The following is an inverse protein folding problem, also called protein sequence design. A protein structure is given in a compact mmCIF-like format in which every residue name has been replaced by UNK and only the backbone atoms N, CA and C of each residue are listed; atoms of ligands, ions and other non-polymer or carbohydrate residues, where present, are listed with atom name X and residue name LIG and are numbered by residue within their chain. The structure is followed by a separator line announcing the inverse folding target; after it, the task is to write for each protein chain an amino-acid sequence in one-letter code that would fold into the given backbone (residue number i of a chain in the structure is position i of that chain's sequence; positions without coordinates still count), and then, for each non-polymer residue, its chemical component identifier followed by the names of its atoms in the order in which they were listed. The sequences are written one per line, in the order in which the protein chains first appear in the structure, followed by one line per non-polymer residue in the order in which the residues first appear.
data_IF_215558729212
#
_entry.id   IF_215558729212
#
_cell.length_a   1.000
_cell.length_b   1.000
_cell.length_c   1.000
_cell.angle_alpha   90.00
_cell.angle_beta   90.00
_cell.angle_gamma   90.00
#
_symmetry.space_group_name_H-M   'P 1'
#
loop_
_entity.id
_entity.type
_entity.pdbx_description
1 polymer ?
#
# COMPACT_ATOMS: atom_id res chain seq x y z
N UNK A 1 15.01 19.87 21.93
CA UNK A 1 14.65 20.49 20.69
C UNK A 1 13.54 19.38 20.88
N UNK A 2 11.77 19.69 20.55
CA UNK A 2 11.05 18.84 20.42
C UNK A 2 10.85 18.34 18.92
N UNK A 3 11.22 16.94 19.02
CA UNK A 3 10.36 16.13 17.81
C UNK A 3 8.89 16.39 17.95
N UNK A 4 8.33 17.22 17.11
CA UNK A 4 6.99 17.10 16.19
C UNK A 4 6.79 16.26 15.39
N UNK A 5 6.75 15.27 15.43
CA UNK A 5 5.96 13.72 15.19
C UNK A 5 4.91 14.34 14.44
N UNK A 6 5.27 14.61 13.09
CA UNK A 6 3.92 15.34 12.02
C UNK A 6 2.85 13.99 11.94
N UNK A 7 1.54 14.08 12.95
CA UNK A 7 0.71 12.95 12.91
C UNK A 7 0.01 12.74 10.85
N UNK A 8 0.75 12.19 10.57
CA UNK A 8 -0.02 12.24 9.10
C UNK A 8 -0.89 10.98 9.85
N UNK A 9 -2.18 11.41 9.14
CA UNK A 9 -3.50 10.65 9.28
C UNK A 9 -4.11 10.51 7.78
N UNK A 10 -3.68 8.36 7.78
CA UNK A 10 -4.24 7.90 6.76
C UNK A 10 -5.70 8.06 6.79
N UNK A 11 -6.56 8.35 5.85
CA UNK A 11 -8.47 8.35 5.84
C UNK A 11 -8.49 7.88 4.75
N UNK A 12 -9.47 6.52 4.85
CA UNK A 12 -10.20 5.59 3.79
C UNK A 12 -11.75 5.79 3.88
N UNK A 13 -12.55 5.57 2.52
CA UNK A 13 -13.93 5.70 2.56
C UNK A 13 -14.11 4.26 2.51
N UNK A 14 -15.27 4.20 3.26
CA UNK A 14 -16.04 2.70 3.45
C UNK A 14 -16.84 2.42 1.94
N UNK A 15 -16.92 3.49 1.34
CA UNK A 15 -17.75 3.20 -0.09
C UNK A 15 -16.67 3.70 -1.26
N UNK A 16 -16.01 1.95 -1.98
CA UNK A 16 -15.03 2.46 -2.73
C UNK A 16 -15.72 3.25 -4.29
N UNK A 17 -16.77 2.82 -4.57
CA UNK A 17 -17.68 3.58 -5.59
C UNK A 17 -17.52 4.64 -5.49
N UNK A 18 -18.16 5.31 -4.54
CA UNK A 18 -18.32 6.79 -4.37
C UNK A 18 -17.07 7.19 -4.05
N UNK A 19 -16.04 6.77 -3.48
CA UNK A 19 -14.43 7.65 -3.50
C UNK A 19 -13.93 7.57 -4.89
N UNK A 20 -14.28 6.30 -5.52
CA UNK A 20 -13.88 6.31 -7.01
C UNK A 20 -14.54 7.56 -8.07
N UNK A 21 -15.75 7.79 -7.55
CA UNK A 21 -16.56 8.98 -8.49
C UNK A 21 -16.24 10.24 -8.03
N UNK A 22 -15.84 10.29 -6.52
CA UNK A 22 -14.83 11.69 -6.38
C UNK A 22 -13.78 12.14 -6.34
N UNK A 23 -13.05 10.99 -6.58
CA UNK A 23 -11.39 11.43 -7.20
C UNK A 23 -11.59 11.80 -8.24
N UNK A 24 -12.47 11.29 -9.40
CA UNK A 24 -12.68 11.60 -11.23
C UNK A 24 -13.58 12.59 -10.89
N UNK A 25 -14.23 13.26 -10.24
CA UNK A 25 -15.17 14.56 -10.41
C UNK A 25 -14.47 16.13 -9.87
N UNK A 26 -13.60 15.51 -8.93
CA UNK A 26 -12.21 16.22 -8.44
C UNK A 26 -11.35 16.81 -9.79
N UNK A 27 -11.09 16.03 -11.00
CA UNK A 27 -9.66 15.93 -12.12
C UNK A 27 -10.90 16.95 -13.16
N UNK A 28 -10.39 18.07 -13.71
CA UNK A 28 -11.36 18.93 -14.85
C UNK A 28 -11.09 17.85 -16.10
N UNK A 29 -10.24 17.17 -16.25
CA UNK A 29 -9.87 16.53 -17.45
C UNK A 29 -10.25 14.97 -17.69
N UNK A 30 -10.82 14.27 -17.06
CA UNK A 30 -11.08 13.10 -16.16
C UNK A 30 -12.57 12.15 -17.39
N UNK A 31 -13.30 13.05 -17.71
CA UNK A 31 -14.32 12.41 -18.15
C UNK A 31 -14.71 11.12 -19.17
N UNK A 32 -13.67 11.30 -20.41
CA UNK A 32 -13.62 10.40 -20.90
C UNK A 32 -12.55 9.13 -20.82
N UNK A 33 -13.21 7.80 -20.66
CA UNK A 33 -12.64 6.45 -20.77
C UNK A 33 -12.39 6.26 -19.52
N UNK A 34 -12.44 6.84 -17.71
CA UNK A 34 -12.08 6.36 -16.79
C UNK A 34 -12.31 4.92 -16.67
N UNK A 35 -13.18 4.04 -16.67
CA UNK A 35 -13.65 2.78 -16.21
C UNK A 35 -12.60 2.02 -17.35
N UNK A 36 -12.32 2.17 -18.79
CA UNK A 36 -11.49 1.81 -19.51
C UNK A 36 -10.62 1.81 -19.46
N UNK A 37 -9.60 2.52 -18.21
CA UNK A 37 -8.66 2.98 -18.15
C UNK A 37 -8.46 2.12 -16.55
N UNK A 38 -9.29 1.83 -15.49
CA UNK A 38 -9.04 1.20 -14.57
C UNK A 38 -9.04 -0.13 -15.18
N UNK A 39 -10.07 -0.57 -15.77
CA UNK A 39 -10.40 -1.76 -16.01
C UNK A 39 -9.21 -2.51 -17.19
N UNK A 40 -8.59 -1.52 -17.81
CA UNK A 40 -6.80 -1.54 -18.53
C UNK A 40 -5.85 -1.56 -18.34
N UNK A 41 -5.84 -1.38 -17.01
CA UNK A 41 -4.37 -1.20 -16.24
C UNK A 41 -3.66 0.11 -16.73
N UNK A 42 -3.89 1.17 -17.59
CA UNK A 42 -3.65 2.26 -18.08
C UNK A 42 -3.88 3.32 -16.36
N UNK A 43 -4.21 3.16 -15.51
CA UNK A 43 -4.60 4.18 -14.60
C UNK A 43 -3.15 5.40 -14.41
N UNK A 44 -3.24 6.09 -14.46
CA UNK A 44 -1.75 7.02 -14.06
C UNK A 44 -1.14 6.99 -12.83
N UNK A 45 0.00 6.52 -12.96
CA UNK A 45 0.39 6.29 -11.50
C UNK A 45 0.08 6.86 -10.21
N UNK A 46 -0.33 8.29 -10.50
CA UNK A 46 -0.84 9.23 -9.27
C UNK A 46 -2.16 8.35 -8.97
N UNK A 47 -2.87 7.27 -8.65
CA UNK A 47 -3.85 7.18 -8.51
C UNK A 47 -3.93 5.80 -7.20
N UNK A 48 -2.77 5.86 -6.71
CA UNK A 48 -2.42 4.75 -5.45
C UNK A 48 -3.17 4.23 -4.40
N UNK A 49 -3.76 5.76 -3.79
CA UNK A 49 -4.61 5.96 -2.82
C UNK A 49 -5.82 5.25 -3.25
N UNK A 50 -6.80 5.07 -4.32
CA UNK A 50 -7.42 4.04 -4.60
C UNK A 50 -7.42 2.70 -4.50
N UNK A 51 -5.91 2.11 -4.52
CA UNK A 51 -5.71 0.85 -4.69
C UNK A 51 -5.69 0.63 -2.74
N UNK A 52 -5.16 1.42 -2.14
CA UNK A 52 -4.65 1.68 -0.77
C UNK A 52 -5.87 1.08 -0.07
N UNK A 53 -6.89 2.54 -0.55
CA UNK A 53 -7.95 2.20 0.20
C UNK A 53 -9.09 0.70 -0.01
N UNK A 54 -8.84 0.19 -1.23
CA UNK A 54 -9.67 -1.25 -1.74
C UNK A 54 -8.57 -1.84 -0.70
N UNK A 55 -7.30 -2.01 -0.60
CA UNK A 55 -6.52 -3.27 1.00
C UNK A 55 -7.19 -3.00 1.76
N UNK A 56 -6.93 -1.50 2.12
CA UNK A 56 -7.96 -1.15 3.46
C UNK A 56 -9.24 -2.29 3.87
N UNK A 57 -10.18 -1.88 2.96
CA UNK A 57 -11.56 -2.10 2.83
C UNK A 57 -11.10 -3.95 3.14
N UNK A 58 -10.53 -4.59 2.58
CA UNK A 58 -10.24 -5.93 2.44
C UNK A 58 -9.74 -6.58 3.36
N UNK A 59 -8.78 -5.85 4.14
CA UNK A 59 -7.84 -5.84 5.63
C UNK A 59 -9.26 -6.30 6.56
N UNK A 60 -10.09 -4.85 6.85
CA UNK A 60 -11.12 -4.22 7.51
C UNK A 60 -11.98 -5.33 7.56
N UNK A 61 -12.62 -5.91 6.61
CA UNK A 61 -13.26 -7.03 6.01
C UNK A 61 -13.20 -8.34 6.85
N UNK A 62 -11.80 -8.43 7.05
CA UNK A 62 -11.58 -9.62 7.99
C UNK A 62 -11.67 -9.69 9.72
N UNK A 63 -12.33 -8.47 9.75
CA UNK A 63 -11.82 -7.67 11.58
C UNK A 63 -10.60 -7.41 12.16
N UNK A 64 -9.77 -7.30 11.35
CA UNK A 64 -8.34 -6.86 11.42
C UNK A 64 -8.24 -5.20 11.18
N UNK A 65 -7.47 -4.70 11.95
CA UNK A 65 -7.03 -3.05 12.08
C UNK A 65 -5.52 -3.08 10.84
N UNK A 66 -5.76 -1.91 10.36
CA UNK A 66 -4.78 -1.82 9.35
C UNK A 66 -3.64 -0.67 10.04
N UNK A 67 -2.48 -0.77 10.13
CA UNK A 67 -1.51 -0.23 10.72
C UNK A 67 -0.58 0.47 9.48
N UNK A 68 -0.34 1.62 9.73
CA UNK A 68 0.94 2.49 8.65
C UNK A 68 1.96 2.29 9.90
N UNK A 69 3.02 2.91 9.05
CA UNK A 69 4.28 3.24 9.65
C UNK A 69 5.35 4.43 8.79
N UNK A 70 5.56 5.61 9.05
CA UNK A 70 5.84 6.70 8.25
C UNK A 70 7.63 6.71 9.33
N UNK A 71 8.58 6.81 8.91
CA UNK A 71 9.95 7.00 9.40
C UNK A 71 10.70 8.47 8.70
N UNK A 72 11.69 9.03 9.26
CA UNK A 72 12.52 10.03 8.82
C UNK A 72 13.24 9.27 7.57
N UNK A 73 13.53 9.80 5.87
CA UNK A 73 14.91 9.76 5.39
C UNK A 73 15.92 10.44 5.52
N UNK A 74 16.82 9.73 5.90
CA UNK A 74 18.37 10.47 6.21
C UNK A 74 18.44 11.35 4.74
N UNK A 75 18.90 12.88 4.98
CA UNK A 75 19.55 14.05 4.25
C UNK A 75 18.02 14.04 3.14
N UNK A 76 17.09 13.85 3.62
CA UNK A 76 15.51 14.14 2.65
C UNK A 76 14.45 15.14 3.45
N UNK A 77 13.33 16.03 3.20
CA UNK A 77 12.72 16.35 3.38
C UNK A 77 11.32 14.78 3.62
N UNK A 78 11.15 14.26 2.57
CA UNK A 78 10.35 13.28 2.46
C UNK A 78 10.68 12.31 3.84
N UNK A 79 9.51 11.31 3.98
CA UNK A 79 9.29 10.35 4.82
C UNK A 79 9.76 9.28 4.25
N UNK A 80 10.17 7.79 4.33
CA UNK A 80 9.71 6.47 3.94
C UNK A 80 8.52 5.96 4.87
N UNK A 81 8.08 5.37 3.74
CA UNK A 81 6.34 5.15 4.38
C UNK A 81 5.96 3.69 4.28
N UNK A 82 5.69 2.77 4.80
CA UNK A 82 4.88 1.42 4.45
C UNK A 82 3.70 1.35 4.65
N UNK A 83 3.07 0.90 4.23
CA UNK A 83 1.62 1.11 3.97
C UNK A 83 0.67 0.33 4.98
N UNK A 84 1.06 -1.06 5.27
CA UNK A 84 0.39 -1.64 5.83
C UNK A 84 1.64 -2.71 6.96
N UNK A 85 1.28 -2.49 8.68
CA UNK A 85 2.38 -3.11 8.86
C UNK A 85 0.98 -4.30 9.80
N UNK A 86 1.66 -5.70 9.88
CA UNK A 86 0.80 -6.83 9.88
C UNK A 86 1.64 -7.71 11.12
N UNK A 87 1.05 -8.35 12.71
CA UNK A 87 1.67 -9.14 13.34
C UNK A 87 1.57 -10.48 12.37
N UNK A 88 2.47 -11.34 12.26
CA UNK A 88 3.05 -12.51 12.00
C UNK A 88 3.95 -13.38 13.05
N UNK A 89 2.89 -13.97 13.62
CA UNK A 89 3.48 -14.66 14.91
C UNK A 89 4.35 -13.73 15.77
N UNK A 90 5.80 -13.52 16.11
CA UNK A 90 6.80 -13.08 17.13
C UNK A 90 6.99 -11.25 16.23
N UNK A 91 6.95 -11.68 14.88
CA UNK A 91 7.29 -10.86 14.20
C UNK A 91 6.15 -9.80 12.78
N UNK A 92 7.20 -8.83 12.57
CA UNK A 92 6.29 -8.16 11.64
C UNK A 92 6.29 -8.47 10.33
N UNK A 93 5.29 -8.20 9.62
CA UNK A 93 5.32 -8.08 7.78
C UNK A 93 4.99 -6.97 7.46
N UNK A 94 5.60 -6.25 6.67
CA UNK A 94 5.31 -5.12 5.71
C UNK A 94 4.87 -5.52 4.75
N UNK A 95 3.72 -4.84 4.62
CA UNK A 95 2.92 -5.39 3.14
C UNK A 95 3.33 -3.35 2.61
N UNK A 96 3.56 -3.66 1.14
CA UNK A 96 3.15 -2.23 0.19
C UNK A 96 2.63 -2.01 -0.91
N UNK A 97 1.30 -1.19 -1.19
CA UNK A 97 0.72 -1.71 -2.34
C UNK A 97 1.14 -0.79 -3.56
N UNK A 98 1.12 -1.47 -4.52
CA UNK A 98 1.21 -0.12 -6.20
C UNK A 98 0.08 -0.68 -6.85
N UNK A 99 -0.42 0.48 -7.31
CA UNK A 99 -0.96 0.39 -8.24
C UNK A 99 -0.67 0.52 -9.82
N UNK A 100 0.50 0.50 -9.86
CA UNK A 100 1.42 0.04 -11.22
C UNK A 100 2.72 -0.84 -10.70
N UNK A 101 3.02 -1.51 -11.95
CA UNK A 101 4.22 -2.56 -11.95
C UNK A 101 5.53 -1.64 -11.70
N UNK A 102 5.58 -1.15 -11.31
CA UNK A 102 7.18 -0.36 -11.06
C UNK A 102 8.06 -0.90 -9.96
N UNK A 103 9.36 -0.94 -10.32
CA UNK A 103 10.08 -2.04 -9.62
C UNK A 103 10.77 -1.15 -8.69
N UNK A 104 10.20 0.05 -8.36
CA UNK A 104 10.95 0.70 -7.07
C UNK A 104 10.06 0.46 -5.87
N UNK A 105 10.47 -0.06 -4.88
CA UNK A 105 10.19 -0.45 -3.89
C UNK A 105 11.09 0.27 -2.57
N UNK A 106 11.75 1.50 -2.20
CA UNK A 106 12.73 1.57 -1.56
C UNK A 106 12.38 1.61 -0.65
N UNK A 107 10.93 2.47 0.07
CA UNK A 107 10.92 2.56 1.29
C UNK A 107 10.92 1.13 2.43
N UNK A 108 9.77 0.36 1.68
CA UNK A 108 9.80 -1.20 2.12
C UNK A 108 11.33 -2.15 2.10
N UNK A 109 12.09 -1.52 1.36
CA UNK A 109 13.70 -2.32 1.39
C UNK A 109 13.84 -1.16 2.66
N UNK A 110 14.04 0.05 2.43
CA UNK A 110 14.56 0.76 3.93
C UNK A 110 14.03 0.20 5.44
N UNK A 111 12.75 -0.45 5.45
CA UNK A 111 11.98 -0.87 6.23
C UNK A 111 12.54 -1.96 6.37
N UNK A 112 13.20 -2.92 5.57
CA UNK A 112 13.33 -4.27 6.16
C UNK A 112 15.03 -4.56 6.39
N UNK A 113 15.86 -3.17 6.00
CA UNK A 113 16.98 -3.12 6.20
C UNK A 113 17.29 -2.56 7.73
N UNK A 114 16.19 -1.96 8.12
CA UNK A 114 16.59 -0.68 9.73
C UNK A 114 15.62 -1.76 11.02
N UNK A 115 14.60 -2.96 10.24
CA UNK A 115 14.13 -3.30 11.18
C UNK A 115 14.27 -4.77 11.16
N UNK A 116 15.58 -5.68 10.19
CA UNK A 116 16.30 -6.52 10.01
C UNK A 116 15.67 -8.03 10.79
N UNK A 117 15.60 -7.54 12.05
CA UNK A 117 15.52 -8.66 13.62
C UNK A 117 14.22 -8.88 13.54
N UNK A 118 12.80 -8.32 13.87
CA UNK A 118 11.40 -7.90 13.79
C UNK A 118 10.88 -8.31 12.25
N UNK A 119 11.60 -8.33 11.53
CA UNK A 119 10.60 -8.69 9.81
C UNK A 119 10.77 -10.11 9.84
N UNK A 120 9.60 -11.27 9.32
CA UNK A 120 9.82 -12.17 9.27
C UNK A 120 9.70 -12.23 7.38
N UNK A 121 8.81 -11.86 6.67
CA UNK A 121 8.64 -11.62 5.47
C UNK A 121 7.61 -10.82 4.78
N UNK A 122 8.19 -9.84 3.88
CA UNK A 122 7.83 -8.61 2.83
C UNK A 122 6.92 -8.85 2.03
N UNK A 123 5.92 -8.09 1.84
CA UNK A 123 5.18 -8.46 0.52
C UNK A 123 4.63 -7.16 -0.19
N UNK A 124 4.77 -7.43 -1.67
CA UNK A 124 4.27 -6.26 -2.21
C UNK A 124 3.38 -6.68 -3.04
N UNK A 125 1.96 -6.05 -2.75
CA UNK A 125 1.05 -5.93 -3.61
C UNK A 125 0.74 -5.21 -5.01
N UNK A 126 0.48 -5.81 -6.29
CA UNK A 126 0.17 -5.29 -7.25
C UNK A 126 -0.51 -5.73 -8.18
N UNK A 127 -0.48 -5.43 -10.08
CA UNK A 127 -1.41 -6.35 -10.29
C UNK A 127 -0.76 -7.04 -11.31
N UNK A 128 0.90 -7.24 -10.60
CA UNK A 128 1.80 -8.24 -11.65
C UNK A 128 0.91 -9.44 -10.70
N UNK A 129 1.90 -10.47 -11.73
CA UNK A 129 1.80 -12.15 -11.26
C UNK A 129 3.00 -12.14 -10.31
N UNK A 130 2.48 -13.49 -9.36
CA UNK A 130 3.32 -13.96 -8.70
C UNK A 130 4.55 -13.50 -8.71
N UNK A 131 5.75 -13.69 -7.97
CA UNK A 131 7.11 -13.23 -7.97
C UNK A 131 8.28 -13.27 -6.66
N UNK A 132 8.74 -12.93 -6.58
CA UNK A 132 10.16 -12.35 -5.56
C UNK A 132 11.24 -11.87 -6.39
N UNK A 133 11.43 -10.59 -5.43
CA UNK A 133 12.74 -9.92 -5.75
C UNK A 133 13.19 -10.00 -4.55
N UNK A 134 14.51 -10.48 -4.00
CA UNK A 134 15.38 -10.87 -3.03
C UNK A 134 14.16 -11.54 -2.03
N UNK A 135 13.93 -10.47 -1.30
CA UNK A 135 13.10 -11.55 -0.03
C UNK A 135 12.12 -10.64 0.39
N UNK A 136 11.80 -10.18 -0.98
CA UNK A 136 10.23 -9.59 -1.33
C UNK A 136 9.55 -10.02 -1.75
N UNK A 137 8.30 -10.65 -1.43
CA UNK A 137 7.50 -11.05 -2.30
C UNK A 137 6.51 -10.80 -2.57
N UNK A 138 6.35 -10.83 -4.40
CA UNK A 138 5.51 -9.95 -5.41
C UNK A 138 4.61 -10.90 -5.18
N UNK A 139 3.10 -10.31 -5.02
CA UNK A 139 1.42 -10.77 -5.40
C UNK A 139 0.76 -9.98 -5.71
N UNK A 140 -0.22 -10.43 -6.92
CA UNK A 140 -1.11 -10.18 -7.15
C UNK A 140 -2.25 -9.56 -6.38
N UNK A 141 -2.85 -8.44 -5.89
CA UNK A 141 -4.03 -7.69 -5.12
C UNK A 141 -4.87 -8.96 -4.59
N UNK A 142 -5.27 -9.60 -5.83
CA UNK A 142 -6.60 -10.35 -5.30
C UNK A 142 -5.93 -11.92 -4.61
N UNK A 143 -4.62 -11.72 -4.40
CA UNK A 143 -4.00 -12.95 -3.39
C UNK A 143 -4.37 -12.48 -1.83
N UNK A 144 -4.70 -11.02 -1.33
CA UNK A 144 -4.78 -10.32 0.10
C UNK A 144 -5.55 -11.13 0.51
N UNK A 145 -6.37 -11.43 0.60
CA UNK A 145 -7.34 -12.64 1.45
C UNK A 145 -6.97 -13.88 1.57
N UNK A 146 -5.46 -14.45 1.35
CA UNK A 146 -5.03 -15.97 1.16
C UNK A 146 -4.46 -15.34 2.45
N UNK A 147 -3.40 -14.23 2.00
CA UNK A 147 -2.41 -13.71 2.70
C UNK A 147 -2.57 -13.21 4.29
N UNK A 148 -4.31 -12.83 4.75
CA UNK A 148 -5.16 -12.69 5.68
C UNK A 148 -5.19 -13.95 6.49
N UNK A 149 -5.43 -15.01 6.08
CA UNK A 149 -5.87 -16.22 6.79
C UNK A 149 -4.11 -16.91 6.97
N UNK A 150 -3.50 -16.23 6.43
CA UNK A 150 -1.82 -17.56 7.14
C UNK A 150 -1.56 -16.67 8.06
N UNK A 151 -2.17 -15.26 8.46
CA UNK A 151 -1.77 -14.22 9.52
C UNK A 151 -2.36 -14.66 10.90
#
# INVERSE_FOLDING_TARGET
MKNSIRDIKRSYLSDIGLFTTMIFKASPKTDEGIYSKLLGDKLSADLGYLYENAVVQMITATGRSAYYHTWEKENSTHYYEVDFLFQDKAKLLPLEVKSSATKKHESIDAFCKKYSQYVSRAILLSQKDVGKDNNLNLKPIYMLPFIMEEL
#
